data_IF_207027955686
#
_entry.id   IF_207027955686
#
_cell.length_a   1.000
_cell.length_b   1.000
_cell.length_c   1.000
_cell.angle_alpha   90.00
_cell.angle_beta   90.00
_cell.angle_gamma   90.00
#
_symmetry.space_group_name_H-M   'P 1'
#
loop_
_entity.id
_entity.type
_entity.pdbx_description
1 polymer ?
#
# COMPACT_ATOMS: atom_id res chain seq x y z
N UNK A 1 4.61 -7.78 18.71
CA UNK A 1 3.58 -6.77 19.00
C UNK A 1 4.94 -5.52 18.51
N UNK A 2 4.70 -4.54 18.33
CA UNK A 2 5.39 -3.28 17.67
C UNK A 2 5.07 -2.10 18.04
N UNK A 3 5.56 -1.40 18.88
CA UNK A 3 4.96 -0.28 19.41
C UNK A 3 5.84 0.75 18.99
N UNK A 4 4.90 1.53 17.68
CA UNK A 4 5.79 2.91 17.62
C UNK A 4 4.41 4.28 17.98
N UNK A 5 5.94 5.45 18.19
CA UNK A 5 5.22 6.88 18.35
C UNK A 5 4.89 7.72 16.69
N UNK A 6 3.67 7.91 16.49
CA UNK A 6 3.29 9.05 16.06
C UNK A 6 3.32 9.91 16.06
N UNK A 7 4.15 11.14 15.49
CA UNK A 7 4.10 12.52 16.03
C UNK A 7 2.94 13.09 14.86
N UNK A 8 1.98 13.70 15.49
CA UNK A 8 1.25 14.52 14.21
C UNK A 8 1.30 16.11 14.87
N UNK A 9 1.80 16.97 14.01
CA UNK A 9 1.37 18.55 14.55
C UNK A 9 0.06 18.62 14.45
N UNK A 10 -0.32 18.97 15.17
CA UNK A 10 -1.81 19.95 15.01
C UNK A 10 -1.90 21.69 15.36
N UNK A 11 -2.89 22.19 15.00
CA UNK A 11 -3.04 23.88 15.35
C UNK A 11 -2.59 24.05 16.92
N UNK A 12 -2.80 23.09 17.17
CA UNK A 12 -2.27 22.78 19.29
C UNK A 12 -0.89 22.63 19.76
N UNK A 13 -0.06 22.32 18.96
CA UNK A 13 1.20 21.42 19.06
C UNK A 13 1.39 20.09 18.96
N UNK A 14 2.70 19.68 18.93
CA UNK A 14 2.96 18.37 18.47
C UNK A 14 2.16 17.63 19.41
N UNK A 15 1.19 16.56 18.85
CA UNK A 15 0.72 15.33 20.16
C UNK A 15 1.22 13.88 19.49
N UNK A 16 2.14 13.27 20.61
CA UNK A 16 2.96 11.70 20.42
C UNK A 16 1.58 11.34 20.25
N UNK A 17 1.37 9.87 19.86
CA UNK A 17 0.19 8.70 19.99
C UNK A 17 1.46 7.35 19.44
N UNK A 18 1.03 6.58 21.00
CA UNK A 18 1.80 5.57 20.72
C UNK A 18 0.69 4.56 20.09
N UNK A 19 0.96 4.45 19.04
CA UNK A 19 0.43 2.75 18.40
C UNK A 19 1.08 1.61 18.48
N UNK A 20 -0.02 0.88 18.60
CA UNK A 20 -0.13 -0.70 19.18
C UNK A 20 0.05 -1.89 17.73
N UNK A 21 0.90 -1.62 16.87
CA UNK A 21 0.43 -2.63 15.80
C UNK A 21 0.12 -4.28 16.44
N UNK A 22 -0.68 -4.43 16.46
CA UNK A 22 -1.00 -6.03 15.95
C UNK A 22 -0.61 -6.60 14.98
N UNK A 23 0.28 -7.98 15.73
CA UNK A 23 1.08 -8.77 14.38
C UNK A 23 0.28 -9.52 13.47
N UNK A 24 -1.32 -9.83 14.47
CA UNK A 24 -1.86 -11.03 13.54
C UNK A 24 -3.25 -10.70 12.88
N UNK A 25 -2.69 -10.20 11.74
CA UNK A 25 -4.15 -10.20 11.16
C UNK A 25 -4.90 -11.15 9.94
N UNK A 26 -4.06 -12.23 10.49
CA UNK A 26 -4.39 -13.18 9.54
C UNK A 26 -4.82 -14.29 10.13
N UNK A 27 -6.18 -14.78 10.95
CA UNK A 27 -6.44 -15.34 11.73
C UNK A 27 -7.77 -15.06 12.91
N UNK A 28 -8.78 -16.37 12.66
CA UNK A 28 -9.81 -15.73 13.99
C UNK A 28 -9.51 -15.23 15.31
N UNK A 29 -9.77 -14.01 15.56
CA UNK A 29 -9.43 -13.34 16.96
C UNK A 29 -8.74 -12.78 16.61
N UNK A 30 -8.52 -11.39 15.37
CA UNK A 30 -7.88 -10.49 15.65
C UNK A 30 -8.59 -9.49 16.39
N UNK A 31 -8.76 -9.12 17.80
CA UNK A 31 -9.04 -8.10 19.10
C UNK A 31 -8.66 -6.75 18.20
N UNK A 32 -9.32 -6.43 17.69
CA UNK A 32 -9.29 -4.48 17.62
C UNK A 32 -8.91 -3.87 18.91
N UNK A 33 -8.01 -3.64 19.75
CA UNK A 33 -7.41 -2.85 20.99
C UNK A 33 -7.52 -1.35 20.26
N UNK A 34 -8.89 -1.04 20.63
CA UNK A 34 -9.04 0.42 20.78
C UNK A 34 -8.38 1.21 22.18
N UNK A 35 -7.24 1.43 21.75
CA UNK A 35 -6.39 2.81 22.71
C UNK A 35 -7.10 3.79 22.90
N UNK A 36 -8.31 4.34 23.75
CA UNK A 36 -8.79 5.39 24.20
C UNK A 36 -7.71 6.53 25.39
N UNK A 37 -7.48 7.32 24.62
CA UNK A 37 -6.63 8.69 25.46
C UNK A 37 -7.66 9.19 25.86
N UNK A 38 -7.46 9.53 27.29
CA UNK A 38 -8.75 10.65 28.11
C UNK A 38 -9.19 12.04 27.21
N UNK A 39 -10.83 11.66 26.77
CA UNK A 39 -10.87 13.11 26.09
C UNK A 39 -11.00 13.24 25.23
N UNK A 40 -10.39 12.13 23.76
CA UNK A 40 -10.92 12.22 22.55
C UNK A 40 -11.31 11.25 22.15
N UNK A 41 -12.18 10.57 21.45
CA UNK A 41 -13.21 9.45 21.08
C UNK A 41 -11.94 9.81 19.62
N UNK A 42 -10.98 8.91 19.11
CA UNK A 42 -10.60 9.01 17.44
C UNK A 42 -11.80 7.92 17.45
N UNK A 43 -12.61 8.11 16.69
CA UNK A 43 -13.77 7.07 15.58
C UNK A 43 -12.64 6.85 14.30
N UNK A 44 -11.58 5.28 14.94
CA UNK A 44 -10.91 5.25 13.93
C UNK A 44 -11.41 4.07 13.00
N UNK A 45 -11.47 4.04 11.73
CA UNK A 45 -11.75 3.09 10.91
C UNK A 45 -11.18 1.64 11.37
N UNK A 46 -11.77 0.85 12.15
CA UNK A 46 -11.46 -0.27 12.57
C UNK A 46 -10.62 -0.92 11.11
N UNK A 47 -8.81 -1.79 10.97
CA UNK A 47 -8.80 -2.54 10.62
C UNK A 47 -9.94 -3.77 10.12
N UNK A 48 -9.66 -4.18 8.08
CA UNK A 48 -10.65 -5.05 8.38
C UNK A 48 -10.26 -6.26 8.90
N UNK A 49 -11.01 -7.31 8.80
CA UNK A 49 -10.61 -8.98 9.46
C UNK A 49 -10.75 -9.47 7.80
N UNK A 50 -9.22 -9.39 7.98
CA UNK A 50 -8.59 -10.21 6.76
C UNK A 50 -9.53 -11.76 6.61
N UNK A 51 -10.17 -12.25 5.90
CA UNK A 51 -11.13 -13.87 5.83
C UNK A 51 -10.51 -14.53 4.31
N UNK A 52 -10.28 -14.02 3.88
CA UNK A 52 -9.16 -14.74 2.47
C UNK A 52 -7.96 -14.92 2.59
N UNK A 53 -6.89 -16.31 2.40
CA UNK A 53 -6.19 -16.54 2.53
C UNK A 53 -4.91 -15.45 2.02
N UNK A 54 -3.48 -15.20 3.20
CA UNK A 54 -2.88 -14.36 2.71
C UNK A 54 -2.46 -13.96 1.13
N UNK A 55 -2.20 -15.00 0.48
CA UNK A 55 -1.86 -15.40 -1.01
C UNK A 55 -2.75 -14.85 -2.20
N UNK A 56 -3.63 -14.56 -1.34
CA UNK A 56 -5.18 -14.02 -2.45
C UNK A 56 -4.99 -12.41 -1.72
N UNK A 57 -4.82 -12.37 -0.92
CA UNK A 57 -4.60 -10.85 -0.47
C UNK A 57 -3.87 -10.33 -0.79
N UNK A 58 -2.49 -10.76 -0.37
CA UNK A 58 -0.98 -10.28 -1.14
C UNK A 58 -0.75 -10.99 -2.29
N UNK A 59 -0.31 -10.32 -3.51
CA UNK A 59 0.42 -10.97 -4.90
C UNK A 59 1.37 -10.71 -4.88
N UNK A 60 2.51 -11.35 -4.96
CA UNK A 60 3.52 -11.11 -5.45
C UNK A 60 3.67 -11.04 -7.10
N UNK A 61 4.45 -10.33 -7.96
CA UNK A 61 4.23 -10.09 -8.68
C UNK A 61 5.70 -11.29 -10.15
N UNK A 62 6.09 -11.85 -8.83
CA UNK A 62 7.35 -12.53 -9.58
C UNK A 62 7.08 -13.80 -9.29
N UNK A 63 6.09 -14.21 -8.80
CA UNK A 63 5.54 -15.74 -8.85
C UNK A 63 4.09 -15.87 -9.55
N UNK A 64 3.32 -14.65 -9.41
CA UNK A 64 2.05 -14.81 -9.63
C UNK A 64 1.84 -14.84 -11.14
N UNK A 65 1.04 -15.88 -11.73
CA UNK A 65 0.68 -15.88 -13.07
C UNK A 65 0.15 -14.66 -13.56
N UNK A 66 -0.15 -14.06 -14.76
CA UNK A 66 -0.51 -12.88 -15.15
C UNK A 66 -2.32 -13.04 -14.89
N UNK A 67 -2.46 -13.97 -15.29
CA UNK A 67 -4.19 -13.91 -14.58
C UNK A 67 -4.58 -13.35 -13.15
N UNK A 68 -3.99 -14.00 -12.47
CA UNK A 68 -4.03 -13.81 -10.76
C UNK A 68 -3.49 -12.26 -10.56
N UNK A 69 -2.74 -11.49 -11.24
CA UNK A 69 -2.47 -10.04 -11.53
C UNK A 69 -3.71 -9.14 -11.64
N UNK A 70 -4.59 -9.58 -12.53
CA UNK A 70 -5.16 -8.60 -13.37
C UNK A 70 -6.86 -9.17 -12.27
N UNK A 71 -7.32 -10.57 -11.40
CA UNK A 71 -8.10 -11.00 -10.73
C UNK A 71 -7.23 -10.19 -9.79
N UNK A 72 -6.66 -9.73 -8.89
CA UNK A 72 -6.02 -9.32 -7.87
C UNK A 72 -6.48 -7.59 -7.57
N UNK A 73 -6.38 -6.92 -9.17
CA UNK A 73 -6.48 -5.65 -8.99
C UNK A 73 -7.64 -5.50 -9.30
N UNK A 74 -8.43 -6.18 -10.31
CA UNK A 74 -10.51 -6.25 -10.77
C UNK A 74 -10.95 -6.50 -9.10
N UNK A 75 -10.68 -7.50 -8.46
CA UNK A 75 -11.22 -7.78 -7.33
C UNK A 75 -12.15 -6.75 -6.14
N UNK A 76 -13.01 -6.86 -5.80
CA UNK A 76 -14.00 -5.97 -5.48
C UNK A 76 -13.37 -5.93 -3.51
N UNK A 77 -13.35 -4.74 -3.01
CA UNK A 77 -13.11 -4.37 -1.62
C UNK A 77 -13.40 -5.44 -0.71
N UNK A 78 -12.46 -5.66 0.18
CA UNK A 78 -12.75 -7.10 1.27
C UNK A 78 -13.88 -7.00 2.40
N UNK A 79 -14.73 -5.21 2.30
CA UNK A 79 -15.46 -4.94 3.38
C UNK A 79 -16.12 -4.02 2.72
N UNK A 80 -17.65 -3.78 2.45
CA UNK A 80 -18.10 -2.95 1.89
C UNK A 80 -17.55 -1.16 2.17
N UNK A 81 -17.78 -0.53 1.05
CA UNK A 81 -17.17 0.93 1.13
C UNK A 81 -18.47 1.85 2.11
N UNK A 82 -18.48 2.57 3.14
CA UNK A 82 -19.47 2.99 3.40
C UNK A 82 -20.05 4.29 2.85
N UNK A 83 -18.38 5.16 2.55
CA UNK A 83 -18.98 6.10 1.80
C UNK A 83 -17.77 6.40 0.76
N UNK A 84 -18.07 7.42 0.12
CA UNK A 84 -16.36 8.14 -0.98
C UNK A 84 -15.57 8.33 0.09
N UNK A 85 -13.77 8.40 -0.01
CA UNK A 85 -13.09 8.97 0.91
C UNK A 85 -12.30 9.47 -0.50
N UNK A 86 -11.38 10.69 -0.01
CA UNK A 86 -10.48 11.55 -0.49
C UNK A 86 -9.13 10.45 -0.94
N UNK A 87 -8.42 10.71 -1.78
CA UNK A 87 -7.06 10.74 -2.02
C UNK A 87 -5.98 10.69 -0.35
N UNK A 88 -6.23 11.53 -0.16
CA UNK A 88 -5.52 11.96 1.51
C UNK A 88 -6.30 10.87 2.13
N UNK A 89 -7.37 11.26 2.98
CA UNK A 89 -7.84 9.58 3.40
C UNK A 89 -6.88 8.40 3.22
N UNK A 90 -7.13 7.87 2.27
CA UNK A 90 -6.60 6.51 1.39
C UNK A 90 -5.47 6.68 2.19
N UNK A 91 -4.41 7.71 1.29
CA UNK A 91 -2.76 7.86 1.91
C UNK A 91 -2.50 7.43 3.12
N UNK A 92 -3.09 8.11 4.33
CA UNK A 92 -2.86 8.37 5.40
C UNK A 92 -3.49 7.32 6.58
N UNK A 93 -4.89 6.75 5.92
CA UNK A 93 -5.63 5.44 6.76
C UNK A 93 -5.29 4.28 5.61
N UNK A 94 -4.24 3.75 6.84
CA UNK A 94 -4.10 1.97 6.19
C UNK A 94 -4.97 1.02 6.67
N UNK A 95 -6.49 1.88 7.54
CA UNK A 95 -7.35 0.29 7.46
C UNK A 95 -8.30 0.25 6.48
N UNK A 96 -7.72 1.91 5.61
CA UNK A 96 -9.01 1.97 3.91
C UNK A 96 -7.98 1.32 3.11
N UNK A 97 -7.00 1.15 2.83
CA UNK A 97 -5.96 0.80 2.49
C UNK A 97 -6.54 -0.82 2.17
N UNK A 98 -5.90 -1.54 3.26
CA UNK A 98 -6.82 -2.87 3.72
C UNK A 98 -7.51 -3.98 3.22
N UNK A 99 -8.71 -2.60 3.51
CA UNK A 99 -9.76 -3.43 2.69
C UNK A 99 -9.54 -3.36 0.96
N UNK A 100 -8.71 -3.09 0.43
CA UNK A 100 -8.13 -3.56 -1.50
C UNK A 100 -6.97 -4.60 -1.00
N UNK A 101 -7.44 -5.49 -1.67
CA UNK A 101 -6.14 -5.91 -2.14
C UNK A 101 -4.44 -5.67 -2.62
N UNK A 102 -3.36 -5.98 -2.54
CA UNK A 102 -1.79 -5.73 -2.85
C UNK A 102 -1.43 -6.64 -3.79
N UNK A 103 -0.44 -6.12 -4.67
CA UNK A 103 -0.06 -6.53 -5.62
C UNK A 103 1.52 -6.27 -4.85
N UNK A 104 2.78 -7.30 -4.56
CA UNK A 104 3.81 -6.60 -3.98
C UNK A 104 4.99 -7.00 -4.96
N UNK A 105 5.62 -5.97 -5.58
CA UNK A 105 6.70 -5.94 -6.72
C UNK A 105 7.72 -6.11 -6.05
N UNK A 106 8.18 -7.28 -5.58
CA UNK A 106 9.87 -7.54 -4.85
C UNK A 106 10.33 -7.98 -5.65
N UNK A 107 10.13 -8.06 -6.98
CA UNK A 107 11.02 -7.90 -8.78
C UNK A 107 11.94 -7.25 -8.85
N UNK A 108 11.37 -6.22 -8.68
CA UNK A 108 12.14 -4.62 -8.43
C UNK A 108 12.86 -4.70 -7.38
N UNK A 109 14.19 -4.89 -6.93
CA UNK A 109 15.35 -4.00 -6.08
C UNK A 109 16.42 -3.05 -6.48
N UNK A 110 16.39 -2.04 -5.56
CA UNK A 110 16.45 -0.91 -5.21
C UNK A 110 18.23 -0.59 -4.46
N UNK A 111 19.03 -0.18 -5.39
CA UNK A 111 20.69 -0.23 -4.59
C UNK A 111 20.40 0.86 -3.13
N UNK A 112 21.35 0.31 -2.38
CA UNK A 112 21.13 1.23 -0.89
C UNK A 112 21.29 2.77 -1.17
N UNK A 113 20.24 3.28 -0.87
CA UNK A 113 19.90 5.11 -1.63
C UNK A 113 19.53 5.16 -2.43
N UNK A 114 19.09 4.51 -3.35
CA UNK A 114 18.50 4.30 -4.51
C UNK A 114 17.29 4.11 -5.03
N UNK A 115 16.90 4.84 -6.11
CA UNK A 115 15.62 5.28 -6.83
C UNK A 115 15.15 4.51 -7.48
N UNK A 116 16.68 4.59 -8.31
CA UNK A 116 16.53 4.11 -10.23
C UNK A 116 16.20 3.09 -10.58
N UNK A 117 15.72 3.00 -11.19
CA UNK A 117 14.63 1.62 -12.32
C UNK A 117 16.10 1.20 -13.74
N UNK A 118 16.61 0.53 -13.29
CA UNK A 118 17.70 0.17 -13.99
C UNK A 118 17.04 -0.59 -15.53
N UNK A 119 17.32 -0.55 -17.02
CA UNK A 119 16.95 -0.79 -17.90
C UNK A 119 16.74 -2.35 -18.06
N UNK A 120 17.36 -3.20 -17.20
CA UNK A 120 17.20 -4.64 -16.90
C UNK A 120 16.19 -4.99 -15.82
N UNK A 121 15.64 -4.25 -15.25
CA UNK A 121 14.30 -4.32 -14.35
C UNK A 121 13.43 -3.92 -14.54
N UNK A 122 13.41 -3.20 -15.69
CA UNK A 122 12.19 -2.71 -16.38
C UNK A 122 10.78 -3.98 -17.33
N UNK A 123 11.58 -4.53 -17.98
CA UNK A 123 10.91 -6.11 -18.00
C UNK A 123 9.98 -6.77 -16.95
N UNK A 124 10.59 -6.63 -15.68
CA UNK A 124 10.08 -7.01 -14.22
C UNK A 124 8.73 -6.56 -14.44
N UNK A 125 8.05 -5.42 -14.88
CA UNK A 125 6.90 -4.51 -14.32
C UNK A 125 5.97 -4.75 -15.67
N UNK A 126 6.77 -5.81 -16.29
CA UNK A 126 5.71 -6.16 -17.19
C UNK A 126 4.62 -6.73 -17.57
N UNK A 127 3.97 -7.78 -16.52
CA UNK A 127 3.19 -8.53 -16.14
C UNK A 127 2.21 -7.84 -15.31
N UNK A 128 2.59 -7.11 -14.69
CA UNK A 128 1.89 -5.94 -13.50
C UNK A 128 0.98 -4.83 -14.55
N UNK A 129 2.24 -4.05 -15.47
CA UNK A 129 1.31 -3.30 -16.42
C UNK A 129 0.41 -4.23 -17.85
N UNK A 130 0.67 -4.54 -18.27
CA UNK A 130 -0.39 -5.82 -18.90
C UNK A 130 -1.49 -6.52 -17.90
N UNK A 131 -1.82 -6.48 -16.50
CA UNK A 131 -3.07 -6.67 -15.92
C UNK A 131 -3.39 -5.63 -15.73
N UNK A 132 -2.63 -4.13 -15.46
CA UNK A 132 -3.26 -2.71 -15.10
C UNK A 132 -4.06 -2.38 -16.59
N UNK A 133 -2.89 -2.71 -17.69
CA UNK A 133 -3.74 -2.08 -18.84
C UNK A 133 -5.18 -3.12 -19.28
N UNK A 134 -5.04 -4.63 -19.04
CA UNK A 134 -6.64 -5.18 -19.26
C UNK A 134 -7.82 -4.24 -18.37
N UNK A 135 -7.47 -4.25 -16.99
CA UNK A 135 -8.61 -3.19 -16.42
C UNK A 135 -8.63 -1.82 -17.13
N UNK A 136 -7.79 -1.20 -17.68
CA UNK A 136 -8.40 0.16 -18.16
C UNK A 136 -8.62 -0.09 -18.74
N UNK A 137 -8.12 -1.43 -19.79
CA UNK A 137 -9.47 -1.31 -21.39
C UNK A 137 -11.21 -1.68 -20.76
N UNK A 138 -11.57 -1.97 -19.74
CA UNK A 138 -12.52 -1.82 -19.24
C UNK A 138 -13.03 -1.41 -18.62
N UNK A 139 -12.44 -0.23 -17.93
CA UNK A 139 -12.79 0.60 -16.72
C UNK A 139 -11.94 1.66 -16.89
N UNK A 140 -11.85 2.62 -17.84
CA UNK A 140 -10.77 3.36 -18.04
C UNK A 140 -10.37 4.38 -16.90
N UNK A 141 -11.20 4.65 -16.15
CA UNK A 141 -11.41 5.56 -14.95
C UNK A 141 -9.95 4.97 -13.30
N UNK A 142 -10.23 3.78 -13.69
CA UNK A 142 -9.53 3.04 -12.71
C UNK A 142 -8.28 3.92 -11.79
N UNK A 143 -8.31 3.82 -10.86
CA UNK A 143 -6.50 4.12 -10.04
C UNK A 143 -6.08 3.16 -9.25
N UNK A 144 -5.11 3.30 -9.73
CA UNK A 144 -3.97 2.49 -9.03
C UNK A 144 -3.17 3.02 -8.17
N UNK A 145 -2.91 2.87 -6.96
CA UNK A 145 -2.00 3.51 -6.04
C UNK A 145 -0.27 2.93 -5.81
N UNK A 146 0.47 3.38 -5.83
CA UNK A 146 2.00 2.59 -5.66
C UNK A 146 2.53 3.23 -4.64
N UNK A 147 2.42 2.44 -3.56
CA UNK A 147 3.08 2.52 -2.27
C UNK A 147 4.92 1.78 -2.73
N UNK A 148 5.57 2.75 -1.94
CA UNK A 148 6.89 2.77 -1.56
C UNK A 148 7.12 2.62 -0.04
N UNK A 149 8.32 1.46 0.09
CA UNK A 149 8.66 0.80 1.40
C UNK A 149 9.78 1.35 1.55
N UNK A 150 10.96 1.64 3.13
CA UNK A 150 12.23 0.94 2.72
C UNK A 150 12.18 -0.09 4.65
N UNK A 151 13.50 -0.19 4.15
CA UNK A 151 13.63 -0.92 6.00
C UNK A 151 13.67 0.33 6.76
N UNK A 152 14.12 -0.16 8.22
CA UNK A 152 14.24 0.01 9.08
C UNK A 152 15.89 0.81 9.26
N UNK A 153 16.53 1.04 8.25
CA UNK A 153 17.85 1.45 8.46
C UNK A 153 17.91 3.27 8.00
N UNK A 154 18.30 3.35 8.72
CA UNK A 154 18.15 5.42 8.71
C UNK A 154 17.35 5.93 9.60
N UNK A 155 17.29 7.44 8.75
CA UNK A 155 16.25 8.28 9.85
C UNK A 155 14.72 7.96 9.03
N UNK A 156 13.28 8.23 9.97
CA UNK A 156 12.19 8.48 9.12
C UNK A 156 11.96 9.09 7.96
N UNK A 157 13.15 10.42 8.23
CA UNK A 157 12.82 11.21 7.00
C UNK A 157 13.40 11.25 5.73
N UNK A 158 14.62 10.64 5.71
CA UNK A 158 15.60 10.07 4.60
C UNK A 158 14.38 8.64 3.99
N UNK A 159 14.23 7.63 5.00
CA UNK A 159 13.10 6.65 4.52
C UNK A 159 12.24 6.95 3.86
N UNK A 160 11.09 7.96 4.49
CA UNK A 160 9.85 8.58 3.77
C UNK A 160 10.48 9.46 2.49
N UNK A 161 11.58 9.79 2.12
CA UNK A 161 11.53 10.72 0.92
C UNK A 161 12.18 9.42 -0.03
N UNK A 162 12.95 8.13 0.52
CA UNK A 162 13.95 7.53 -0.41
C UNK A 162 12.19 6.33 -0.87
N UNK A 163 11.43 6.46 -0.08
CA UNK A 163 10.02 5.36 -0.36
C UNK A 163 8.82 6.21 -1.63
N UNK A 164 9.48 7.25 -1.32
CA UNK A 164 8.37 8.61 -2.32
C UNK A 164 8.74 8.14 -3.82
N UNK A 165 10.52 8.63 -3.60
CA UNK A 165 10.90 8.26 -5.27
C UNK A 165 10.82 7.10 -5.49
N UNK A 166 10.85 6.09 -4.64
CA UNK A 166 10.69 4.48 -5.15
C UNK A 166 9.40 4.43 -6.18
N UNK A 167 8.50 4.96 -5.40
CA UNK A 167 7.19 4.62 -5.85
C UNK A 167 6.92 5.56 -7.35
N UNK A 168 7.47 6.67 -7.41
CA UNK A 168 7.74 7.60 -8.45
C UNK A 168 8.66 6.71 -9.67
N UNK A 169 9.27 6.34 -9.55
CA UNK A 169 10.01 5.38 -10.36
C UNK A 169 9.69 4.40 -10.89
N UNK A 170 8.77 3.42 -10.22
CA UNK A 170 8.02 2.79 -10.78
C UNK A 170 6.83 3.16 -11.52
N UNK A 171 6.06 4.25 -10.78
CA UNK A 171 4.89 4.68 -11.86
C UNK A 171 5.15 5.87 -12.89
N UNK A 172 6.97 6.45 -13.15
CA UNK A 172 7.15 6.93 -14.22
C UNK A 172 7.93 5.47 -15.24
N UNK A 173 8.43 4.70 -14.94
CA UNK A 173 8.67 3.26 -15.79
C UNK A 173 6.93 2.79 -16.24
N UNK A 174 6.11 2.41 -15.64
CA UNK A 174 4.59 1.95 -15.93
C UNK A 174 4.33 3.11 -16.80
N UNK A 175 4.08 4.42 -16.71
CA UNK A 175 3.93 5.38 -18.11
C UNK A 175 4.94 5.33 -18.85
N UNK A 176 6.27 5.39 -19.11
CA UNK A 176 7.05 5.64 -20.45
C UNK A 176 7.43 4.66 -21.03
N UNK A 177 7.19 3.57 -20.51
CA UNK A 177 7.46 2.47 -21.28
C UNK A 177 6.54 1.34 -21.52
N UNK A 178 5.34 1.52 -20.50
CA UNK A 178 3.85 0.39 -21.04
C UNK A 178 3.05 1.28 -20.98
N UNK A 179 2.95 2.66 -20.98
CA UNK A 179 2.23 3.87 -21.60
C UNK A 179 0.55 3.77 -20.45
N UNK A 180 0.94 3.31 -19.17
CA UNK A 180 -0.39 3.39 -18.11
C UNK A 180 -0.52 4.84 -18.42
N UNK A 181 -1.93 5.30 -18.75
CA UNK A 181 -2.28 6.58 -17.87
C UNK A 181 -1.54 7.50 -17.31
N UNK A 182 -0.78 8.31 -16.95
CA UNK A 182 -0.64 9.30 -15.63
C UNK A 182 -1.66 9.69 -14.84
N UNK A 183 -2.94 10.17 -15.32
CA UNK A 183 -3.93 10.06 -14.41
C UNK A 183 -4.75 8.68 -14.08
N UNK A 184 -3.86 7.65 -14.25
CA UNK A 184 -4.69 6.49 -13.36
C UNK A 184 -3.60 6.28 -12.05
N UNK A 185 -2.28 6.63 -11.84
CA UNK A 185 -1.43 6.80 -10.78
C UNK A 185 -1.43 7.47 -9.81
N UNK A 186 -1.28 7.07 -8.48
CA UNK A 186 -1.15 7.84 -7.59
C UNK A 186 -0.11 6.88 -6.71
N UNK A 187 1.40 8.09 -6.41
CA UNK A 187 2.09 7.33 -5.81
C UNK A 187 1.88 8.09 -4.59
N UNK A 188 2.79 7.19 -3.38
CA UNK A 188 3.11 7.32 -1.58
C UNK A 188 3.98 6.81 -1.34
N UNK A 189 5.01 7.34 -0.84
CA UNK A 189 6.15 6.70 0.36
C UNK A 189 5.35 6.63 1.77
N UNK A 190 5.71 5.15 2.51
CA UNK A 190 5.74 5.53 3.71
C UNK A 190 7.11 4.92 4.92
N UNK A 191 8.22 5.25 3.99
CA UNK A 191 9.19 5.09 4.71
C UNK A 191 9.36 3.60 5.34
N UNK A 192 9.67 3.44 6.81
CA UNK A 192 9.37 2.11 7.37
C UNK A 192 8.20 1.96 8.07
N UNK A 193 7.20 3.13 8.40
CA UNK A 193 6.12 2.28 8.66
C UNK A 193 5.42 1.61 8.74
N UNK A 194 5.63 0.57 7.59
CA UNK A 194 4.95 -0.87 7.39
C UNK A 194 5.59 -1.41 6.93
N UNK A 195 6.66 -2.01 8.19
CA UNK A 195 7.48 -3.13 7.92
C UNK A 195 6.62 -4.66 7.43
N UNK A 196 7.28 -4.99 6.49
CA UNK A 196 6.78 -6.47 6.20
C UNK A 196 7.38 -7.50 6.76
N UNK A 197 8.51 -7.25 7.17
CA UNK A 197 9.52 -7.95 8.26
C UNK A 197 9.58 -7.24 9.33
N UNK A 198 9.42 -7.57 10.57
CA UNK A 198 9.71 -6.40 12.16
C UNK A 198 11.17 -6.56 12.05
N UNK A 199 11.74 -5.65 11.69
CA UNK A 199 13.23 -6.26 11.88
C UNK A 199 13.60 -4.56 12.41
N UNK A 200 14.77 -4.40 13.00
CA UNK A 200 15.45 -2.98 13.24
C UNK A 200 16.56 -2.87 11.91
N UNK A 201 16.87 -3.73 11.56
CA UNK A 201 18.34 -4.28 10.96
C UNK A 201 17.37 -3.91 9.19
N UNK A 202 18.72 -4.00 7.97
CA UNK A 202 18.46 -3.79 6.97
C UNK A 202 17.75 -5.17 6.16
N UNK A 203 16.42 -4.88 5.79
CA UNK A 203 15.60 -6.11 5.10
C UNK A 203 15.22 -5.90 3.49
N UNK A 204 15.34 -6.48 2.91
CA UNK A 204 15.44 -6.78 1.34
C UNK A 204 13.96 -6.90 1.32
N UNK A 205 13.32 -7.50 2.14
CA UNK A 205 11.58 -7.83 2.14
C UNK A 205 10.70 -6.41 2.82
N UNK A 206 11.90 -5.70 3.66
CA UNK A 206 11.18 -3.87 3.24
C UNK A 206 11.26 -3.51 2.41
N UNK A 207 12.03 -3.22 1.57
CA UNK A 207 12.76 -2.65 0.48
C UNK A 207 11.41 -2.56 -0.65
N UNK A 208 10.36 -2.76 -0.68
CA UNK A 208 9.60 -2.93 -1.82
C UNK A 208 8.84 -1.88 -2.22
N UNK A 209 7.90 -2.16 -3.55
CA UNK A 209 6.80 -1.14 -3.91
C UNK A 209 5.65 -2.28 -4.13
N UNK A 210 4.91 -1.86 -3.98
CA UNK A 210 3.41 -2.43 -3.93
C UNK A 210 2.42 -1.33 -5.19
N UNK A 211 1.12 -2.42 -5.48
CA UNK A 211 -0.08 -1.56 -5.74
C UNK A 211 -1.06 -2.16 -5.51
N UNK A 212 -1.94 -0.88 -5.69
CA UNK A 212 -3.18 -1.51 -5.40
C UNK A 212 -4.50 -0.33 -5.99
N UNK A 213 -5.37 -0.91 -6.92
CA UNK A 213 -6.33 -0.26 -7.25
C UNK A 213 -6.97 0.33 -5.79
N UNK A 214 -7.45 1.90 -5.92
CA UNK A 214 -8.09 2.30 -4.88
C UNK A 214 -9.35 2.89 -5.78
N UNK A 215 -9.73 3.29 -6.85
CA UNK A 215 -11.25 3.40 -7.01
C UNK A 215 -12.41 3.28 -6.46
N UNK A 216 -12.59 1.82 -5.80
CA UNK A 216 -14.04 1.94 -4.89
C UNK A 216 -13.91 2.75 -4.16
N UNK A 217 -12.68 2.93 -3.31
CA UNK A 217 -12.26 3.87 -2.21
C UNK A 217 -13.01 5.20 -2.32
N UNK A 218 -12.37 5.71 -3.63
CA UNK A 218 -12.87 6.89 -4.33
C UNK A 218 -13.87 7.29 -4.57
N UNK A 219 -14.70 6.20 -4.65
CA UNK A 219 -15.86 6.57 -5.35
C UNK A 219 -17.38 5.61 -4.40
N UNK A 220 -16.84 5.41 -3.22
CA UNK A 220 -17.75 4.85 -2.26
C UNK A 220 -18.70 2.95 -2.23
N UNK A 221 -17.83 1.95 -3.44
CA UNK A 221 -18.34 1.17 -3.59
C UNK A 221 -19.38 0.36 -3.29
N UNK A 222 -20.41 -0.37 -3.47
CA UNK A 222 -21.28 -1.43 -2.75
C UNK A 222 -20.49 -2.49 -3.50
N UNK A 223 -20.58 -3.55 -2.16
CA UNK A 223 -19.47 -4.87 -2.32
C UNK A 223 -20.51 -5.61 -3.09
N UNK A 224 -20.24 -6.23 -4.09
CA UNK A 224 -20.77 -7.17 -4.91
C UNK A 224 -21.08 -7.99 -3.86
N UNK A 225 -22.53 -8.07 -4.01
CA UNK A 225 -22.93 -9.67 -3.77
C UNK A 225 -22.87 -10.89 -4.08
#
# INVERSE_FOLDING_TARGET
>A
MVRRWLIEETAQGAVGREVVLLENRWGPGAEVVGLGLAGAVIVGLAAPIITIPREQYIVDVSVAPAPLLYETLDAPPLVAIERPYSIDEIRYNVALRDRMRRIDIDSITFETGSWEIGPEQQPKLQALAEAMQQVLSQKPDEIFMIEGHTDAVGNDTDNLSLSDHRAESVAVTLTSVYQIPPENLVTQGYGEQFLKVPTDGPSRENRRVAARRITPLLQGGVASR
#
